data_IF_380060672831
#
_entry.id   IF_380060672831
#
_cell.length_a   1.000
_cell.length_b   1.000
_cell.length_c   1.000
_cell.angle_alpha   90.00
_cell.angle_beta   90.00
_cell.angle_gamma   90.00
#
_symmetry.space_group_name_H-M   'P 1'
#
loop_
_entity.id
_entity.type
_entity.pdbx_description
1 polymer ?
#
# COMPACT_ATOMS: atom_id res chain seq x y z
N UNK A 1 3.98 -61.69 -46.36
CA UNK A 1 5.21 -61.61 -46.48
C UNK A 1 5.47 -60.49 -47.83
N UNK A 2 5.81 -59.30 -47.01
CA UNK A 2 6.47 -58.36 -48.30
C UNK A 2 7.33 -57.49 -47.42
N UNK A 3 8.50 -56.75 -47.69
CA UNK A 3 9.47 -56.41 -46.98
C UNK A 3 9.52 -54.97 -46.41
N UNK A 4 10.15 -54.72 -45.63
CA UNK A 4 10.36 -53.10 -45.54
C UNK A 4 11.87 -52.57 -46.37
N UNK A 5 11.54 -51.56 -47.22
CA UNK A 5 12.92 -50.62 -47.01
C UNK A 5 12.55 -49.18 -47.31
N UNK A 6 12.47 -48.23 -46.97
CA UNK A 6 13.56 -47.06 -46.03
C UNK A 6 13.53 -46.10 -47.06
N UNK A 7 13.54 -44.79 -46.14
CA UNK A 7 14.11 -43.65 -46.31
C UNK A 7 13.63 -42.74 -47.14
N UNK A 8 12.86 -41.66 -47.28
CA UNK A 8 13.55 -40.07 -47.40
C UNK A 8 12.72 -39.23 -46.36
N UNK A 9 13.72 -38.91 -45.34
CA UNK A 9 13.44 -37.73 -44.28
C UNK A 9 14.03 -36.80 -45.59
N UNK A 10 12.11 -35.35 -45.19
CA UNK A 10 13.04 -34.16 -45.88
C UNK A 10 11.78 -33.02 -44.45
N UNK A 11 12.69 -32.64 -43.79
CA UNK A 11 12.30 -30.99 -43.07
C UNK A 11 10.90 -30.79 -42.81
N UNK A 12 10.73 -30.90 -41.49
CA UNK A 12 9.95 -29.62 -40.87
C UNK A 12 10.22 -28.56 -40.88
N UNK A 13 9.55 -27.77 -40.96
CA UNK A 13 9.40 -26.15 -40.12
C UNK A 13 8.38 -26.03 -39.17
N UNK A 14 9.14 -26.55 -38.59
CA UNK A 14 8.38 -26.33 -37.10
C UNK A 14 8.83 -24.85 -36.55
N UNK A 15 8.19 -23.89 -36.61
CA UNK A 15 8.13 -22.79 -35.48
C UNK A 15 7.10 -21.76 -36.16
N UNK A 16 6.32 -21.61 -36.25
CA UNK A 16 5.70 -20.16 -36.02
C UNK A 16 5.43 -20.72 -34.74
N UNK A 17 6.81 -19.98 -33.95
CA UNK A 17 5.91 -18.91 -32.92
C UNK A 17 5.78 -17.49 -33.02
N UNK A 18 4.23 -17.91 -33.23
CA UNK A 18 3.75 -16.35 -32.74
C UNK A 18 4.23 -15.76 -31.97
N UNK A 19 5.35 -14.91 -31.49
CA UNK A 19 5.89 -14.25 -30.55
C UNK A 19 4.29 -13.16 -30.50
N UNK A 20 3.59 -13.40 -29.49
CA UNK A 20 2.47 -12.34 -29.14
C UNK A 20 3.52 -10.97 -29.43
N UNK A 21 2.92 -10.19 -30.10
CA UNK A 21 3.49 -8.64 -29.74
C UNK A 21 2.57 -8.15 -28.80
N UNK A 22 3.18 -7.84 -28.05
CA UNK A 22 2.10 -7.21 -26.93
C UNK A 22 1.65 -5.77 -27.39
N UNK A 23 0.69 -5.63 -27.16
CA UNK A 23 -0.05 -4.74 -28.02
C UNK A 23 0.34 -3.58 -27.34
N UNK A 24 0.83 -3.43 -26.38
CA UNK A 24 1.42 -1.79 -25.95
C UNK A 24 2.47 -1.38 -25.88
N UNK A 25 3.18 -0.40 -26.52
CA UNK A 25 4.05 0.22 -26.94
C UNK A 25 4.89 0.90 -25.92
N UNK A 26 4.15 1.36 -25.14
CA UNK A 26 4.26 2.05 -23.75
C UNK A 26 3.87 1.90 -22.32
N UNK A 27 4.42 1.78 -21.58
CA UNK A 27 4.11 1.52 -20.41
C UNK A 27 4.60 2.62 -18.99
N UNK A 28 3.09 2.62 -18.21
CA UNK A 28 3.34 4.14 -17.49
C UNK A 28 3.83 3.56 -16.06
N UNK A 29 4.80 3.93 -15.48
CA UNK A 29 4.77 4.39 -13.83
C UNK A 29 4.56 5.24 -13.30
N UNK A 30 3.93 4.68 -12.15
CA UNK A 30 3.62 5.92 -11.03
C UNK A 30 4.64 5.93 -10.28
N UNK A 31 5.87 6.70 -11.06
CA UNK A 31 7.55 6.75 -10.51
C UNK A 31 8.45 7.92 -10.97
N UNK A 32 9.40 8.51 -10.40
CA UNK A 32 10.21 9.69 -11.21
C UNK A 32 11.60 9.11 -11.44
N UNK A 33 12.45 9.93 -12.46
CA UNK A 33 13.78 8.94 -12.76
C UNK A 33 14.46 9.09 -11.53
N UNK A 34 14.50 10.33 -10.49
CA UNK A 34 15.19 9.95 -9.49
C UNK A 34 15.54 9.32 -7.83
N UNK A 35 14.10 8.51 -7.83
CA UNK A 35 14.06 7.59 -7.57
C UNK A 35 14.45 6.21 -8.44
N UNK A 36 14.28 5.74 -9.12
CA UNK A 36 13.98 4.29 -10.22
C UNK A 36 14.60 4.52 -11.57
N UNK A 37 15.20 5.56 -12.06
CA UNK A 37 15.97 5.57 -13.27
C UNK A 37 16.83 4.67 -13.71
N UNK A 38 17.61 4.27 -13.32
CA UNK A 38 18.01 2.79 -13.88
C UNK A 38 17.51 1.24 -13.93
N UNK A 39 15.83 1.70 -13.33
CA UNK A 39 15.48 0.21 -12.92
C UNK A 39 14.34 0.94 -14.47
N UNK A 40 14.05 1.73 -14.58
CA UNK A 40 12.96 1.97 -15.31
C UNK A 40 13.86 1.90 -17.11
N UNK A 41 15.50 2.52 -17.36
CA UNK A 41 15.74 2.16 -18.23
C UNK A 41 16.63 0.43 -18.57
N UNK A 42 16.40 -0.19 -17.34
CA UNK A 42 16.68 -1.43 -17.46
C UNK A 42 15.15 -2.48 -18.00
N UNK A 43 13.90 -1.68 -17.51
CA UNK A 43 12.86 -2.80 -17.95
C UNK A 43 12.34 -2.11 -19.42
N UNK A 44 12.83 -1.12 -19.53
CA UNK A 44 12.55 -0.61 -20.62
C UNK A 44 13.36 -1.53 -22.15
N UNK A 45 14.55 -1.55 -21.82
CA UNK A 45 15.67 -2.71 -22.84
C UNK A 45 15.09 -4.28 -22.69
N UNK A 46 14.97 -4.36 -21.40
CA UNK A 46 14.45 -5.97 -21.69
C UNK A 46 13.19 -6.46 -21.69
N UNK A 47 12.32 -5.58 -21.89
CA UNK A 47 10.75 -5.49 -22.15
C UNK A 47 10.65 -4.51 -23.57
N UNK A 48 11.30 -4.05 -24.30
CA UNK A 48 11.49 -3.95 -25.76
C UNK A 48 10.35 -2.40 -25.57
N UNK A 49 9.99 -1.84 -25.04
CA UNK A 49 9.16 -0.80 -24.44
C UNK A 49 9.79 0.26 -24.01
N UNK A 50 8.82 1.37 -24.45
CA UNK A 50 8.91 2.34 -23.89
C UNK A 50 8.46 2.89 -22.42
N UNK A 51 9.30 2.85 -21.19
CA UNK A 51 8.85 2.86 -19.96
C UNK A 51 9.15 4.33 -19.64
N UNK A 52 7.43 4.67 -19.24
CA UNK A 52 7.69 5.97 -18.72
C UNK A 52 7.09 6.58 -17.42
N UNK A 53 8.04 7.34 -16.41
CA UNK A 53 7.72 7.63 -15.17
C UNK A 53 6.15 8.81 -15.57
N UNK A 54 5.44 8.33 -14.58
CA UNK A 54 3.95 9.17 -14.89
C UNK A 54 4.14 9.80 -13.20
N UNK A 55 5.26 9.71 -12.13
CA UNK A 55 4.75 9.96 -10.52
C UNK A 55 5.52 11.16 -10.07
N UNK A 56 4.96 11.48 -8.48
CA UNK A 56 3.90 10.55 -7.95
C UNK A 56 2.87 10.89 -8.49
N UNK A 57 1.79 10.53 -8.81
CA UNK A 57 0.17 10.38 -9.11
C UNK A 57 -0.35 10.31 -7.38
N UNK A 58 -0.29 11.19 -6.39
CA UNK A 58 -1.03 11.71 -5.70
C UNK A 58 -2.25 12.45 -5.69
N UNK A 59 -3.67 11.33 -5.71
CA UNK A 59 -4.68 11.86 -5.71
C UNK A 59 -5.28 13.21 -4.92
N UNK A 60 -5.39 14.18 -5.54
CA UNK A 60 -5.72 15.57 -5.02
C UNK A 60 -6.83 15.80 -4.45
N UNK A 61 -7.54 15.84 -3.07
CA UNK A 61 -8.27 16.17 -1.99
C UNK A 61 -9.86 16.45 -2.62
N UNK A 62 -10.45 15.63 -3.03
CA UNK A 62 -12.10 15.59 -3.06
C UNK A 62 -12.37 14.84 -2.19
N UNK A 63 -12.15 14.83 -0.71
CA UNK A 63 -13.14 14.44 0.66
C UNK A 63 -13.93 15.12 0.61
N UNK A 64 -15.02 14.65 1.32
CA UNK A 64 -16.06 16.16 1.99
C UNK A 64 -16.09 16.36 2.86
N UNK A 65 -15.27 17.76 3.01
CA UNK A 65 -14.64 18.34 4.45
C UNK A 65 -15.04 18.03 5.69
N UNK A 66 -16.72 17.26 5.52
CA UNK A 66 -17.05 17.06 6.76
C UNK A 66 -16.73 15.77 7.27
N UNK A 67 -16.31 14.20 6.08
CA UNK A 67 -16.18 13.26 6.95
C UNK A 67 -14.77 13.51 7.87
N UNK A 68 -14.86 12.44 8.84
CA UNK A 68 -13.48 12.29 9.76
C UNK A 68 -13.41 13.77 10.26
N UNK A 69 -14.17 14.68 10.15
CA UNK A 69 -13.02 15.77 11.10
C UNK A 69 -13.06 16.20 11.93
N UNK A 70 -13.38 14.93 13.16
CA UNK A 70 -13.05 14.97 14.60
C UNK A 70 -11.29 14.61 14.58
N UNK A 71 -10.88 13.69 13.10
CA UNK A 71 -9.49 13.29 13.37
C UNK A 71 -8.37 14.42 13.18
N UNK A 72 -8.84 15.20 12.27
CA UNK A 72 -7.82 16.32 11.81
C UNK A 72 -7.77 17.36 13.31
N UNK A 73 -8.95 17.33 13.79
CA UNK A 73 -9.23 18.74 15.01
C UNK A 73 -8.77 17.56 15.93
N UNK A 74 -8.57 16.54 16.70
CA UNK A 74 -7.68 16.19 17.17
C UNK A 74 -5.96 16.30 16.83
N UNK A 75 -5.93 16.34 16.00
CA UNK A 75 -4.56 17.18 14.84
C UNK A 75 -4.20 17.88 15.89
N UNK A 76 -4.99 18.77 15.13
CA UNK A 76 -4.90 20.12 15.59
C UNK A 76 -4.17 20.47 17.27
N UNK A 77 -4.61 19.81 18.09
CA UNK A 77 -4.37 20.11 19.26
C UNK A 77 -2.94 19.45 19.61
N UNK A 78 -2.03 18.98 18.32
CA UNK A 78 -0.89 18.17 18.80
C UNK A 78 0.27 19.09 18.49
N UNK A 79 1.51 19.39 18.83
CA UNK A 79 3.02 19.54 18.70
C UNK A 79 2.89 19.24 17.33
N UNK A 80 3.56 20.09 16.54
CA UNK A 80 4.35 19.73 15.17
C UNK A 80 5.39 18.29 14.95
N UNK A 81 5.14 17.79 13.84
CA UNK A 81 6.10 16.47 13.91
C UNK A 81 6.25 15.55 14.99
N UNK A 82 4.67 15.99 16.47
CA UNK A 82 4.66 14.86 17.40
C UNK A 82 3.63 13.57 17.28
N UNK A 83 3.13 13.65 16.46
CA UNK A 83 2.21 12.09 15.93
C UNK A 83 2.62 11.25 14.74
N UNK A 84 2.45 9.46 15.51
CA UNK A 84 2.52 9.20 14.97
C UNK A 84 1.75 8.43 13.84
N UNK A 85 1.00 8.24 12.76
CA UNK A 85 0.41 7.86 11.46
C UNK A 85 0.46 5.91 11.53
N UNK A 86 -0.41 5.16 11.88
CA UNK A 86 -0.14 4.10 11.58
C UNK A 86 -0.98 3.50 10.64
N UNK A 87 -0.83 2.65 9.45
CA UNK A 87 -1.84 2.08 8.97
C UNK A 87 -1.24 1.04 7.50
N UNK A 88 -1.84 0.13 7.37
CA UNK A 88 -1.88 -1.08 7.12
C UNK A 88 -2.25 -1.10 5.28
N UNK A 89 -2.82 0.43 5.13
CA UNK A 89 -3.52 0.28 4.00
C UNK A 89 -5.00 -1.29 3.69
N UNK A 90 -5.27 -1.18 2.60
CA UNK A 90 -6.38 -1.49 2.18
C UNK A 90 -6.32 -2.84 2.33
N UNK A 91 -5.49 -3.41 2.01
CA UNK A 91 -5.28 -5.31 1.37
C UNK A 91 -4.60 -5.96 2.27
N UNK A 92 -4.22 -5.27 3.56
CA UNK A 92 -3.85 -6.55 4.83
C UNK A 92 -4.83 -6.16 5.71
N UNK A 93 -4.96 -7.66 6.23
CA UNK A 93 -6.00 -7.82 7.95
C UNK A 93 -4.81 -8.48 8.80
N UNK A 94 -4.58 -7.56 10.04
CA UNK A 94 -3.89 -8.04 10.64
C UNK A 94 -4.45 -9.76 11.19
N UNK A 95 -3.23 -10.49 12.17
CA UNK A 95 -3.86 -11.34 13.54
C UNK A 95 -4.14 -11.00 14.51
N UNK A 96 -5.14 -11.17 15.14
CA UNK A 96 -4.71 -10.63 16.31
C UNK A 96 -3.74 -10.68 17.31
N UNK A 97 -2.81 -11.71 17.17
CA UNK A 97 -1.23 -11.35 17.81
C UNK A 97 -0.67 -10.06 17.26
N UNK A 98 -0.83 -9.85 16.22
CA UNK A 98 0.00 -8.69 15.25
C UNK A 98 -1.04 -7.38 15.97
N UNK A 99 -1.75 -7.37 15.68
CA UNK A 99 -2.79 -6.51 16.69
C UNK A 99 -2.61 -6.18 18.18
N UNK A 100 -2.84 -6.94 18.87
CA UNK A 100 -2.13 -7.25 20.21
C UNK A 100 -1.06 -6.43 20.34
N UNK A 101 0.08 -6.91 19.93
CA UNK A 101 1.77 -6.78 19.71
C UNK A 101 2.03 -4.86 19.70
N UNK A 102 1.23 -4.85 18.23
CA UNK A 102 1.25 -3.16 17.46
C UNK A 102 0.44 -2.15 18.95
N UNK A 103 -0.71 -2.66 19.67
CA UNK A 103 -0.80 -2.38 20.43
C UNK A 103 -0.25 -2.30 22.04
N UNK A 104 0.30 -2.73 22.33
CA UNK A 104 1.23 -2.96 22.93
C UNK A 104 2.69 -1.66 22.59
N UNK A 105 3.37 -1.82 21.88
CA UNK A 105 4.06 -0.72 21.15
C UNK A 105 3.92 0.40 21.39
N UNK A 106 2.62 0.98 20.70
CA UNK A 106 1.87 2.10 20.86
C UNK A 106 1.95 2.32 22.05
N UNK A 107 1.18 1.27 23.34
CA UNK A 107 0.87 1.64 24.64
C UNK A 107 2.69 2.51 25.33
N UNK A 108 3.55 1.52 24.93
CA UNK A 108 4.99 1.76 25.26
C UNK A 108 5.18 2.55 25.08
N UNK A 109 5.44 3.51 23.89
CA UNK A 109 6.20 4.17 23.32
C UNK A 109 5.73 5.71 24.18
N UNK A 110 4.65 5.96 24.03
CA UNK A 110 3.95 6.97 24.64
C UNK A 110 3.94 8.65 23.97
N UNK A 111 4.09 7.87 22.44
CA UNK A 111 3.89 8.56 21.48
C UNK A 111 2.32 9.10 21.12
N UNK A 112 2.32 10.33 20.39
CA UNK A 112 0.64 10.83 20.07
C UNK A 112 0.95 9.63 18.85
N UNK A 113 -0.34 9.04 19.13
CA UNK A 113 -0.76 8.07 18.00
C UNK A 113 -2.24 8.24 16.54
N UNK A 114 -2.72 8.23 15.81
CA UNK A 114 -3.49 7.68 15.09
C UNK A 114 -3.19 6.45 14.43
N UNK A 115 -3.95 4.91 14.71
CA UNK A 115 -4.12 4.01 14.10
C UNK A 115 -5.18 3.47 13.73
N UNK A 116 -5.34 2.87 11.97
CA UNK A 116 -6.11 2.65 11.25
C UNK A 116 -6.50 0.91 11.27
N UNK A 117 -7.19 0.41 12.18
CA UNK A 117 -7.80 -0.93 12.14
C UNK A 117 -8.53 -1.51 11.15
N UNK A 118 -8.21 -2.59 10.00
CA UNK A 118 -9.19 -2.94 9.35
C UNK A 118 -9.55 -4.52 9.79
N UNK A 119 -10.49 -4.66 9.18
CA UNK A 119 -11.08 -6.32 9.16
C UNK A 119 -11.84 -6.90 8.04
N UNK A 120 -11.43 -8.05 8.03
CA UNK A 120 -12.18 -8.67 6.24
C UNK A 120 -13.42 -8.55 6.71
N UNK A 121 -13.96 -7.96 4.90
CA UNK A 121 -15.69 -8.09 4.60
C UNK A 121 -16.82 -8.92 4.94
N UNK A 122 -17.19 -9.12 6.24
CA UNK A 122 -18.33 -10.07 6.47
C UNK A 122 -17.79 -10.52 8.03
N UNK A 123 -16.68 -10.07 8.55
CA UNK A 123 -16.50 -10.58 9.84
C UNK A 123 -16.93 -9.15 10.94
N UNK A 124 -17.50 -9.97 11.69
CA UNK A 124 -18.06 -9.00 12.95
C UNK A 124 -17.17 -9.21 14.16
N UNK A 125 -16.16 -8.33 14.05
CA UNK A 125 -15.05 -8.23 15.05
C UNK A 125 -15.51 -6.41 15.51
N UNK A 126 -15.51 -6.55 16.72
CA UNK A 126 -16.09 -5.36 17.45
C UNK A 126 -14.50 -4.68 17.69
N UNK A 127 -14.37 -3.65 16.77
CA UNK A 127 -12.80 -2.90 17.71
C UNK A 127 -12.55 -3.61 18.98
N UNK A 128 -13.28 -3.02 19.94
CA UNK A 128 -12.93 -3.49 21.28
C UNK A 128 -12.59 -4.62 21.24
N UNK A 129 -12.91 -5.42 21.14
CA UNK A 129 -12.54 -7.29 21.06
C UNK A 129 -11.24 -7.25 20.40
N UNK A 130 -11.05 -6.95 19.43
CA UNK A 130 -9.46 -6.98 19.14
C UNK A 130 -8.64 -6.44 19.69
N UNK A 131 -8.68 -5.37 20.39
CA UNK A 131 -7.34 -5.16 21.09
C UNK A 131 -7.55 -5.21 22.49
N UNK A 132 -6.55 -5.33 22.99
CA UNK A 132 -6.30 -5.43 24.26
C UNK A 132 -6.71 -4.62 25.52
N UNK A 133 -7.77 -5.99 26.62
CA UNK A 133 -8.45 -5.01 27.38
C UNK A 133 -8.60 -3.69 28.41
N UNK A 134 -9.05 -2.64 27.46
CA UNK A 134 -8.84 -1.80 28.61
C UNK A 134 -7.93 -0.73 27.44
N UNK A 135 -7.09 -1.20 26.43
CA UNK A 135 -6.91 0.14 25.68
C UNK A 135 -6.82 1.42 25.26
N UNK A 136 -8.34 1.14 24.87
CA UNK A 136 -8.71 2.45 24.30
C UNK A 136 -8.62 3.76 25.68
N UNK A 137 -9.03 3.18 26.54
CA UNK A 137 -9.54 4.10 27.94
C UNK A 137 -7.49 4.43 28.35
N UNK A 138 -6.82 3.64 28.15
CA UNK A 138 -5.56 3.95 28.63
C UNK A 138 -4.77 4.77 27.74
N UNK A 139 -4.84 4.85 26.30
CA UNK A 139 -4.39 5.65 25.16
C UNK A 139 -4.87 6.89 24.98
N UNK A 140 -6.46 7.17 25.62
CA UNK A 140 -7.73 8.38 25.08
C UNK A 140 -6.99 9.47 25.22
N UNK A 141 -5.99 9.84 25.92
CA UNK A 141 -5.59 11.01 25.48
C UNK A 141 -4.92 11.27 24.87
N UNK A 142 -3.84 10.52 24.10
CA UNK A 142 -2.97 10.40 23.18
C UNK A 142 -2.67 9.66 22.13
N UNK A 143 -3.85 8.83 21.83
CA UNK A 143 -4.23 7.84 20.73
C UNK A 143 -5.56 7.67 19.98
N UNK A 144 -5.79 7.90 19.08
CA UNK A 144 -6.66 7.29 18.21
C UNK A 144 -6.74 6.68 17.52
N UNK A 145 -8.07 5.14 17.88
CA UNK A 145 -8.06 4.15 17.13
C UNK A 145 -9.64 4.37 16.28
N UNK A 146 -9.31 3.98 14.77
CA UNK A 146 -9.83 3.85 14.12
C UNK A 146 -10.25 2.96 13.10
N UNK A 147 -11.29 2.47 12.99
CA UNK A 147 -11.98 1.20 12.47
C UNK A 147 -12.29 1.62 10.94
N UNK A 148 -11.76 0.86 9.85
CA UNK A 148 -11.91 1.26 8.52
C UNK A 148 -11.06 1.83 8.05
N UNK A 149 -11.74 3.18 7.92
CA UNK A 149 -11.33 4.62 7.03
C UNK A 149 -10.69 5.30 7.79
N UNK A 150 -10.04 6.34 7.00
CA UNK A 150 -9.48 7.57 7.65
C UNK A 150 -8.74 8.47 6.68
N UNK A 151 -8.41 9.56 6.47
CA UNK A 151 -8.34 10.33 5.19
C UNK A 151 -7.26 10.97 5.61
N UNK A 152 -6.30 9.79 4.90
CA UNK A 152 -4.19 9.12 4.95
C UNK A 152 -3.85 10.42 4.26
N UNK A 153 -4.40 11.26 3.61
CA UNK A 153 -4.03 12.51 2.86
C UNK A 153 -3.52 13.25 3.70
N UNK A 154 -4.89 14.01 3.85
CA UNK A 154 -4.78 15.10 5.13
C UNK A 154 -4.27 14.53 6.09
N UNK A 155 -4.18 13.34 6.57
CA UNK A 155 -3.32 13.08 8.27
C UNK A 155 -1.78 13.29 7.84
N UNK A 156 -1.23 13.00 5.96
CA UNK A 156 -0.29 12.89 6.19
C UNK A 156 0.06 14.22 5.97
N UNK A 157 -0.59 15.23 5.49
CA UNK A 157 -0.14 16.43 5.35
C UNK A 157 -0.17 17.16 6.40
N UNK A 158 -0.76 16.90 7.45
CA UNK A 158 -0.79 17.88 8.81
C UNK A 158 0.38 17.73 9.47
N UNK A 159 0.63 18.64 9.75
CA UNK A 159 1.87 19.98 10.12
C UNK A 159 2.13 18.74 11.74
N UNK A 160 1.13 18.48 12.22
CA UNK A 160 1.66 17.71 13.64
C UNK A 160 1.75 16.10 13.42
N UNK A 161 1.97 15.90 11.83
CA UNK A 161 2.51 14.11 11.87
C UNK A 161 3.46 14.06 11.58
N UNK A 162 4.33 13.35 12.60
CA UNK A 162 5.92 13.56 12.40
C UNK A 162 6.24 12.28 12.00
N UNK A 163 5.60 10.92 12.02
CA UNK A 163 5.69 9.75 10.85
C UNK A 163 5.21 8.65 10.83
N UNK A 164 5.31 8.35 9.74
CA UNK A 164 4.26 7.02 9.14
C UNK A 164 4.46 5.51 9.49
N UNK A 165 3.90 4.91 9.89
CA UNK A 165 4.24 3.27 10.11
C UNK A 165 3.12 2.75 8.50
N UNK A 166 3.77 2.08 7.79
CA UNK A 166 2.66 1.40 6.67
C UNK A 166 3.55 0.34 6.38
N UNK A 167 2.52 -0.62 5.44
CA UNK A 167 3.13 -1.77 5.35
C UNK A 167 3.78 -1.93 3.63
N UNK A 168 3.91 -0.36 3.34
CA UNK A 168 4.83 0.04 2.00
C UNK A 168 4.09 -0.29 0.91
N UNK A 169 2.92 -0.74 0.69
CA UNK A 169 2.31 -0.14 -0.05
C UNK A 169 2.25 1.08 -1.07
N UNK A 170 2.64 0.97 -2.93
CA UNK A 170 3.07 1.70 -3.55
C UNK A 170 2.13 3.34 -3.87
N UNK A 171 1.33 3.22 -3.31
CA UNK A 171 0.25 4.44 -3.15
C UNK A 171 0.32 5.11 -1.64
N UNK A 172 0.65 4.47 -0.48
CA UNK A 172 1.03 4.86 0.65
C UNK A 172 2.21 5.75 0.63
N UNK A 173 3.43 4.34 0.20
CA UNK A 173 5.04 5.40 0.19
C UNK A 173 4.97 6.64 -1.09
N UNK A 174 3.97 7.11 -2.14
CA UNK A 174 4.20 7.90 -2.78
C UNK A 174 3.52 9.06 -1.84
N UNK A 175 2.36 9.03 -0.89
CA UNK A 175 2.13 9.97 -0.16
C UNK A 175 2.91 10.76 1.61
N UNK A 176 3.87 9.67 0.95
CA UNK A 176 4.74 9.78 2.43
C UNK A 176 6.15 11.24 2.22
#
# INVERSE_FOLDING_TARGET
MRQQKSKDKQDAPVNDQHEMKPPCKIVLYNTFRELEGKYIDYLSDIGGKKVVPVGPLVKEIIDDENEHSEIIQWLDYKDESSTLFVSFGSEYFMSKEEIEEIAHGLELSKVNFIWVVRFPVGEKVELEEALPKGFIERVAQRGMVVEGWAPQARILAHSSTGCFVSHCGWNSYCKA
#
